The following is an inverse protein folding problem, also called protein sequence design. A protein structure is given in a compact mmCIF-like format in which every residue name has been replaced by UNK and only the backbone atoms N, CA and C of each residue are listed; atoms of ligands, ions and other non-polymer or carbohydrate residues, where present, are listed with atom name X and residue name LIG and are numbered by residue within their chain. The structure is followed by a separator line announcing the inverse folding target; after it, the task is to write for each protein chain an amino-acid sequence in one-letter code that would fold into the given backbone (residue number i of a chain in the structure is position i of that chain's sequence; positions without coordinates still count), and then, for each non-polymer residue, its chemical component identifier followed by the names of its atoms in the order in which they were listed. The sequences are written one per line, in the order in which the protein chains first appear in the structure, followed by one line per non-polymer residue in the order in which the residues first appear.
data_IF_256791893303
#
_entry.id   IF_256791893303
#
_cell.length_a   1.000
_cell.length_b   1.000
_cell.length_c   1.000
_cell.angle_alpha   90.00
_cell.angle_beta   90.00
_cell.angle_gamma   90.00
#
_symmetry.space_group_name_H-M   'P 1'
#
loop_
_entity.id
_entity.type
_entity.pdbx_description
1 polymer ?
#
# COMPACT_ATOMS: atom_id res chain seq x y z
N UNK A 1 -5.88 -4.81 4.49
CA UNK A 1 -6.46 -4.63 5.79
C UNK A 1 -6.04 -3.94 7.09
N UNK A 2 -4.87 -3.54 6.96
CA UNK A 2 -4.35 -3.68 8.36
C UNK A 2 -3.77 -2.27 8.51
N UNK A 3 -3.97 -1.35 7.84
CA UNK A 3 -3.11 0.02 7.68
C UNK A 3 -3.88 0.94 9.06
N UNK A 4 -5.02 0.74 9.18
CA UNK A 4 -5.95 1.64 10.56
C UNK A 4 -5.38 1.34 11.69
N UNK A 5 -5.25 -0.77 11.79
CA UNK A 5 -4.94 -0.60 13.21
C UNK A 5 -3.44 -0.40 13.47
N UNK A 6 -2.50 -0.08 12.16
CA UNK A 6 -1.21 0.10 12.10
C UNK A 6 -1.52 1.71 12.84
N UNK A 7 -1.80 2.99 11.92
CA UNK A 7 -1.74 4.13 12.08
C UNK A 7 -2.13 4.37 13.77
N UNK A 8 -3.68 3.54 13.87
CA UNK A 8 -3.92 3.75 15.52
C UNK A 8 -3.27 3.29 16.70
N UNK A 9 -2.82 2.44 16.31
CA UNK A 9 -1.39 2.17 17.50
C UNK A 9 -0.02 2.87 17.35
N UNK A 10 0.42 3.10 16.32
CA UNK A 10 1.31 4.08 16.34
C UNK A 10 0.78 5.42 16.99
N UNK A 11 0.09 6.26 16.79
CA UNK A 11 -0.76 7.17 17.50
C UNK A 11 -1.18 7.52 18.77
N UNK A 12 -1.18 6.81 19.27
CA UNK A 12 -1.74 5.87 20.65
C UNK A 12 -0.34 6.25 21.27
N UNK A 13 0.96 5.14 20.23
CA UNK A 13 1.92 5.59 21.13
C UNK A 13 3.44 6.38 20.95
N UNK A 14 2.85 7.60 19.53
CA UNK A 14 3.64 8.44 19.71
C UNK A 14 5.15 8.46 18.47
N UNK A 15 4.37 7.06 17.56
CA UNK A 15 5.27 6.34 16.57
C UNK A 15 4.73 7.22 15.32
N UNK A 16 6.29 6.90 14.36
CA UNK A 16 6.01 7.50 13.04
C UNK A 16 5.20 6.39 12.67
N UNK A 17 4.57 6.00 11.71
CA UNK A 17 4.04 4.85 11.11
C UNK A 17 3.36 6.05 9.41
N UNK A 18 3.68 4.77 8.25
CA UNK A 18 2.35 5.09 7.26
C UNK A 18 2.69 3.37 6.40
N UNK A 19 1.99 3.66 5.29
CA UNK A 19 1.78 2.37 4.30
C UNK A 19 2.01 2.79 2.93
N UNK A 20 2.82 1.84 2.41
CA UNK A 20 2.57 1.81 1.00
C UNK A 20 1.53 0.48 0.43
N UNK A 21 0.88 0.95 -0.57
CA UNK A 21 -0.46 0.28 -1.11
C UNK A 21 -0.53 -0.18 -2.30
N UNK A 22 -0.19 -1.27 -2.86
CA UNK A 22 -1.05 -1.58 -4.26
C UNK A 22 -2.17 -2.22 -4.70
N UNK A 23 -2.35 -1.57 -5.94
CA UNK A 23 -4.03 -1.99 -5.88
C UNK A 23 -3.99 -3.13 -7.05
N UNK A 24 -5.22 -4.37 -6.27
CA UNK A 24 -4.88 -4.96 -7.04
C UNK A 24 -6.81 -5.45 -7.36
N UNK A 25 -7.48 -4.68 -7.50
CA UNK A 25 -8.59 -4.20 -8.44
C UNK A 25 -9.52 -3.54 -7.56
N UNK A 26 -11.13 -3.17 -7.53
CA UNK A 26 -11.70 -3.01 -7.08
C UNK A 26 -12.80 -4.45 -6.47
N UNK A 27 -13.53 -4.29 -5.48
CA UNK A 27 -14.42 -5.45 -4.96
C UNK A 27 -15.51 -3.84 -4.17
N UNK A 28 -16.30 -3.77 -4.96
CA UNK A 28 -17.46 -3.03 -4.85
C UNK A 28 -18.15 -3.15 -6.26
N UNK A 29 -19.68 -3.96 -5.82
CA UNK A 29 -20.30 -4.28 -6.86
C UNK A 29 -21.13 -3.21 -7.62
N UNK A 30 -21.34 -1.76 -7.13
CA UNK A 30 -21.57 -0.83 -7.91
C UNK A 30 -20.36 0.16 -8.92
N UNK A 31 -19.12 -0.57 -8.66
CA UNK A 31 -17.90 0.93 -9.16
C UNK A 31 -16.85 -0.41 -10.10
N UNK A 32 -17.54 -1.57 -10.24
CA UNK A 32 -16.35 -2.51 -10.60
C UNK A 32 -16.60 -2.11 -12.27
N UNK A 33 -15.33 -1.96 -13.36
CA UNK A 33 -15.79 -1.95 -14.49
C UNK A 33 -14.64 -2.98 -14.95
N UNK A 34 -15.52 -4.36 -14.65
CA UNK A 34 -14.57 -5.46 -15.07
C UNK A 34 -13.61 -5.79 -16.73
N UNK A 35 -14.74 -4.94 -18.02
CA UNK A 35 -14.25 -4.95 -18.94
C UNK A 35 -13.18 -3.81 -18.99
N UNK A 36 -12.91 -2.94 -18.44
CA UNK A 36 -11.77 -1.57 -18.32
C UNK A 36 -10.54 -1.86 -17.37
N UNK A 37 -11.02 -2.09 -15.90
CA UNK A 37 -10.05 -2.45 -15.06
C UNK A 37 -9.72 -3.50 -14.42
N UNK A 38 -10.64 -4.53 -15.20
CA UNK A 38 -10.41 -5.63 -14.51
C UNK A 38 -11.33 -6.15 -12.88
N UNK A 39 -11.84 -7.13 -12.85
CA UNK A 39 -12.09 -7.60 -11.48
C UNK A 39 -11.02 -7.41 -10.74
N UNK A 40 -11.45 -7.74 -9.63
CA UNK A 40 -10.29 -8.29 -8.20
C UNK A 40 -9.74 -9.24 -8.71
N UNK A 41 -8.28 -9.24 -8.75
CA UNK A 41 -7.42 -10.03 -8.90
C UNK A 41 -6.11 -10.09 -8.35
N UNK A 42 -5.34 -10.38 -6.94
CA UNK A 42 -4.20 -10.08 -6.46
C UNK A 42 -2.82 -11.06 -7.43
N UNK A 43 -3.21 -12.19 -8.15
CA UNK A 43 -2.47 -12.99 -8.82
C UNK A 43 -1.79 -12.13 -9.79
N UNK A 44 -2.41 -11.55 -10.79
CA UNK A 44 -2.04 -10.55 -12.07
C UNK A 44 -0.60 -10.19 -12.16
N UNK A 45 0.18 -10.03 -13.03
CA UNK A 45 1.76 -9.93 -13.08
C UNK A 45 1.79 -8.26 -12.88
N UNK A 46 1.01 -7.42 -12.91
CA UNK A 46 0.63 -5.98 -12.69
C UNK A 46 1.01 -6.15 -11.38
N UNK A 47 -0.10 -6.84 -10.73
CA UNK A 47 0.13 -7.13 -9.03
C UNK A 47 1.21 -7.26 -8.27
N UNK A 48 1.87 -8.29 -9.01
CA UNK A 48 3.47 -8.18 -8.57
C UNK A 48 4.68 -7.36 -8.93
N UNK A 49 4.13 -7.07 -9.81
CA UNK A 49 5.17 -6.30 -10.27
C UNK A 49 4.82 -4.58 -9.76
N UNK A 50 3.96 -4.49 -9.40
CA UNK A 50 3.57 -3.27 -8.86
C UNK A 50 3.79 -3.34 -6.98
N UNK A 51 4.48 -4.64 -6.67
CA UNK A 51 4.61 -4.66 -5.07
C UNK A 51 5.41 -5.01 -5.02
N UNK A 52 6.86 -5.06 -6.28
CA UNK A 52 8.36 -5.02 -6.56
C UNK A 52 8.65 -3.42 -6.40
N UNK A 53 7.39 -2.85 -7.21
CA UNK A 53 8.19 -0.87 -6.92
C UNK A 53 7.74 -0.18 -6.00
N UNK A 54 6.30 -0.80 -5.44
CA UNK A 54 6.35 -0.66 -3.97
C UNK A 54 6.70 -0.59 -2.58
N UNK A 55 7.79 -1.80 -2.68
CA UNK A 55 8.81 -2.49 -1.94
C UNK A 55 9.52 -1.13 -2.26
N UNK A 56 10.31 -0.62 -3.40
CA UNK A 56 11.59 0.41 -3.44
C UNK A 56 11.11 1.54 -2.89
N UNK A 57 9.62 1.95 -3.09
CA UNK A 57 9.25 3.35 -2.57
C UNK A 57 9.26 3.17 -0.91
N UNK A 58 8.64 1.92 -0.38
CA UNK A 58 9.02 1.74 1.15
C UNK A 58 10.70 2.08 1.45
N UNK A 59 11.64 1.26 0.81
CA UNK A 59 12.87 1.27 1.33
C UNK A 59 13.42 2.86 1.04
N UNK A 60 13.07 3.74 -0.29
CA UNK A 60 13.51 4.85 -0.32
C UNK A 60 13.08 5.71 0.94
N UNK A 61 11.50 5.33 1.07
CA UNK A 61 10.97 6.66 2.57
C UNK A 61 11.91 6.20 3.79
N UNK A 62 12.04 5.20 4.14
CA UNK A 62 12.72 4.92 5.35
C UNK A 62 14.14 5.87 5.67
N UNK A 63 14.97 5.29 4.07
CA UNK A 63 16.02 5.68 4.20
C UNK A 63 16.26 7.29 4.15
N UNK A 64 14.80 8.16 3.28
CA UNK A 64 15.32 9.35 3.77
C UNK A 64 14.51 9.52 4.70
N UNK A 65 13.62 9.40 5.99
CA UNK A 65 13.13 9.66 7.39
C UNK A 65 14.57 9.13 8.15
N UNK A 66 14.98 8.18 7.98
CA UNK A 66 16.12 7.99 8.89
C UNK A 66 17.27 9.12 8.44
N UNK A 67 17.58 9.79 7.17
CA UNK A 67 18.61 10.89 6.96
C UNK A 67 17.78 12.23 7.30
N UNK A 68 16.79 12.09 7.76
CA UNK A 68 16.21 13.37 8.47
C UNK A 68 16.04 13.32 10.15
N UNK A 69 16.71 12.15 10.49
CA UNK A 69 15.94 12.12 12.06
C UNK A 69 17.88 12.36 12.63
N UNK A 70 18.79 12.79 11.54
CA UNK A 70 19.98 12.81 12.52
C UNK A 70 20.11 14.84 12.28
#
# INVERSE_FOLDING_TARGET
MEVSALLVTAGLRGLTAGAVLVIDGVNADELVDEAATGGYDPHRDAVAEGVARGSVVALDALRTLAEEAR
#
